data_IF_039650556218
#
_entry.id   IF_039650556218
#
_cell.length_a   1.000
_cell.length_b   1.000
_cell.length_c   1.000
_cell.angle_alpha   90.00
_cell.angle_beta   90.00
_cell.angle_gamma   90.00
#
_symmetry.space_group_name_H-M   'P 1'
#
loop_
_entity.id
_entity.type
_entity.pdbx_description
1 polymer ?
#
# COMPACT_ATOMS: atom_id res chain seq x y z
N UNK A 1 9.67 -6.19 16.15
CA UNK A 1 10.39 -5.47 16.09
C UNK A 1 10.40 -4.52 14.78
N UNK A 2 10.40 -3.07 14.84
CA UNK A 2 9.77 -2.78 14.06
C UNK A 2 10.22 -2.48 12.50
N UNK A 3 11.07 -3.06 12.27
CA UNK A 3 11.13 -3.59 10.61
C UNK A 3 10.33 -4.86 10.42
N UNK A 4 10.28 -5.90 11.66
CA UNK A 4 9.29 -6.88 10.89
C UNK A 4 7.85 -6.27 10.65
N UNK A 5 7.70 -4.97 11.52
CA UNK A 5 6.18 -4.44 11.87
C UNK A 5 5.67 -3.72 10.43
N UNK A 6 7.15 -3.20 9.94
CA UNK A 6 6.75 -1.93 8.66
C UNK A 6 6.58 -3.95 7.23
N UNK A 7 7.38 -4.69 7.78
CA UNK A 7 7.19 -5.46 6.15
C UNK A 7 5.52 -6.36 6.54
N UNK A 8 4.95 -6.55 7.76
CA UNK A 8 3.71 -6.93 7.77
C UNK A 8 2.50 -6.12 7.60
N UNK A 9 3.15 -4.40 7.57
CA UNK A 9 1.90 -3.70 6.86
C UNK A 9 2.13 -3.48 5.37
N UNK A 10 3.04 -3.72 5.11
CA UNK A 10 3.33 -4.38 3.50
C UNK A 10 2.85 -5.18 2.92
N UNK A 11 2.79 -6.45 3.95
CA UNK A 11 2.17 -7.80 3.42
C UNK A 11 0.35 -7.05 3.17
N UNK A 12 -0.03 -6.28 4.24
CA UNK A 12 -1.53 -6.01 4.46
C UNK A 12 -1.82 -5.54 2.58
N UNK A 13 -1.03 -4.09 2.52
CA UNK A 13 -0.72 -3.70 1.08
C UNK A 13 -0.82 -4.36 0.15
N UNK A 14 -0.33 -5.27 0.03
CA UNK A 14 -0.38 -5.92 -0.91
C UNK A 14 -1.22 -6.85 -1.58
N UNK A 15 -1.72 -7.36 0.12
CA UNK A 15 -2.78 -8.18 -0.20
C UNK A 15 -4.19 -7.51 -0.11
N UNK A 16 -3.99 -6.52 0.14
CA UNK A 16 -5.44 -5.76 -0.40
C UNK A 16 -5.29 -5.56 -2.03
N UNK A 17 -3.91 -5.79 -2.93
CA UNK A 17 -4.24 -5.38 -4.14
C UNK A 17 -4.19 -5.86 -5.24
N UNK A 18 -4.12 -7.59 -4.81
CA UNK A 18 -3.69 -8.61 -5.09
C UNK A 18 -5.66 -8.69 -5.70
N UNK A 19 -5.15 -9.19 -6.87
CA UNK A 19 -6.20 -9.08 -8.18
C UNK A 19 -7.55 -8.18 -8.03
N UNK A 20 -6.62 -7.12 -7.88
CA UNK A 20 -7.49 -5.37 -8.18
C UNK A 20 -6.75 -4.56 -9.37
N UNK A 21 -7.01 -3.74 -10.01
CA UNK A 21 -6.43 -3.36 -11.12
C UNK A 21 -5.73 -2.29 -10.03
N UNK A 22 -6.23 -0.90 -9.70
CA UNK A 22 -5.44 -0.26 -8.85
C UNK A 22 -6.69 0.42 -7.82
N UNK A 23 -5.88 0.69 -6.31
CA UNK A 23 -6.83 1.58 -5.37
C UNK A 23 -5.82 2.37 -5.27
N UNK A 24 -6.72 3.31 -4.99
CA UNK A 24 -6.37 4.24 -3.99
C UNK A 24 -6.11 4.48 -2.49
N UNK A 25 -5.40 5.21 -2.03
CA UNK A 25 -5.18 4.85 -0.52
C UNK A 25 -6.14 4.60 0.79
N UNK A 26 -7.17 5.85 0.33
CA UNK A 26 -8.65 5.11 1.07
C UNK A 26 -9.21 3.83 0.77
N UNK A 27 -9.09 3.66 -0.49
CA UNK A 27 -9.96 2.27 -0.47
C UNK A 27 -8.95 1.38 0.04
N UNK A 28 -7.52 0.91 -0.07
CA UNK A 28 -6.57 0.29 0.20
C UNK A 28 -6.92 0.12 2.14
N UNK A 29 -6.67 1.30 2.93
CA UNK A 29 -6.66 1.64 3.80
C UNK A 29 -7.82 1.34 4.64
N UNK A 30 -9.15 0.90 3.19
CA UNK A 30 -10.03 0.17 3.91
C UNK A 30 -10.71 -1.23 4.13
N UNK A 31 -9.87 -1.63 2.82
CA UNK A 31 -10.01 -2.76 2.92
C UNK A 31 -8.69 -3.75 3.74
N UNK A 32 -7.69 -3.12 4.40
CA UNK A 32 -7.01 -3.62 4.74
C UNK A 32 -6.84 -2.97 6.72
N UNK A 33 -8.10 -2.59 6.55
CA UNK A 33 -8.03 -1.67 7.85
C UNK A 33 -7.22 -0.75 8.33
N UNK A 34 -6.42 -0.26 7.84
CA UNK A 34 -5.09 0.38 8.57
C UNK A 34 -5.49 1.61 8.51
N UNK A 35 -4.44 2.16 9.61
CA UNK A 35 -4.69 3.43 10.02
C UNK A 35 -3.59 4.22 8.83
N UNK A 36 -3.45 5.30 9.04
CA UNK A 36 -2.34 5.96 7.64
C UNK A 36 -1.27 6.23 7.97
N UNK A 37 -0.44 6.19 9.29
CA UNK A 37 0.55 5.97 9.64
C UNK A 37 0.98 3.99 9.19
N UNK A 38 0.28 3.23 9.47
CA UNK A 38 0.56 2.08 9.09
C UNK A 38 0.36 2.32 7.24
N UNK A 39 -0.55 2.47 6.86
CA UNK A 39 -0.14 2.51 5.16
C UNK A 39 0.79 2.90 4.78
N UNK A 40 1.50 4.36 5.45
CA UNK A 40 2.86 4.94 4.45
C UNK A 40 4.20 4.03 4.99
N UNK A 41 4.47 3.61 6.53
CA UNK A 41 5.05 2.67 6.56
C UNK A 41 5.27 1.67 5.57
N UNK A 42 4.08 0.83 5.56
CA UNK A 42 4.41 -0.35 4.29
C UNK A 42 4.59 -0.20 3.21
N UNK A 43 3.61 1.36 2.78
CA UNK A 43 3.45 1.88 1.14
C UNK A 43 5.28 2.26 1.10
N UNK A 44 6.33 2.47 2.02
CA UNK A 44 7.58 2.94 1.52
C UNK A 44 8.47 2.16 1.49
N UNK A 45 8.08 0.51 2.39
CA UNK A 45 9.10 -0.28 2.00
C UNK A 45 8.20 -1.46 0.76
N UNK A 46 7.31 -1.26 0.14
CA UNK A 46 6.97 -1.75 -1.32
C UNK A 46 7.66 -0.77 -2.21
N UNK A 47 7.88 0.21 -2.11
CA UNK A 47 8.19 1.57 -3.53
C UNK A 47 9.29 1.29 -3.06
N UNK A 48 10.48 1.11 -2.39
CA UNK A 48 11.46 0.68 -1.90
C UNK A 48 12.02 -0.83 -2.84
N UNK A 49 11.07 -1.83 -2.27
CA UNK A 49 11.12 -3.13 -2.73
C UNK A 49 11.17 -2.84 -4.69
N UNK A 50 10.54 -1.75 -4.86
CA UNK A 50 9.76 -2.06 -6.29
C UNK A 50 8.86 -2.86 -6.87
N UNK A 51 7.86 -2.90 -5.75
CA UNK A 51 6.70 -4.09 -6.36
C UNK A 51 5.10 -3.43 -6.43
N UNK A 52 5.51 -2.20 -6.45
CA UNK A 52 4.33 -1.49 -6.86
C UNK A 52 4.46 -0.04 -8.12
N UNK A 53 3.24 0.08 -8.55
CA UNK A 53 3.33 1.39 -10.16
C UNK A 53 2.20 2.23 -9.09
N UNK A 54 2.89 3.45 -9.57
CA UNK A 54 1.97 4.87 -8.81
C UNK A 54 1.55 5.41 -9.96
N UNK A 55 0.09 5.49 -9.93
CA UNK A 55 -0.22 6.35 -11.07
C UNK A 55 -1.01 8.30 -10.04
N UNK A 56 -0.54 9.21 -10.46
CA UNK A 56 -0.60 10.22 -9.92
C UNK A 56 -2.19 10.70 -10.38
N UNK A 57 -3.38 11.10 -9.98
CA UNK A 57 -4.71 11.93 -10.19
C UNK A 57 -4.30 13.27 -9.44
N UNK A 58 -5.66 13.74 -9.85
CA UNK A 58 -5.75 15.27 -9.86
C UNK A 58 -5.79 15.39 -8.14
N UNK A 59 -6.69 14.53 -7.24
CA UNK A 59 -6.82 14.15 -5.65
C UNK A 59 -6.01 13.14 -4.95
N UNK A 60 -5.74 11.96 -5.57
CA UNK A 60 -5.53 11.17 -4.60
C UNK A 60 -4.60 9.92 -5.78
N UNK A 61 -3.09 9.46 -5.07
CA UNK A 61 -2.81 8.23 -5.99
C UNK A 61 -3.31 7.12 -6.20
N UNK A 62 -2.86 6.66 -6.89
CA UNK A 62 -3.29 5.27 -7.70
C UNK A 62 -2.10 4.01 -7.55
N UNK A 63 -2.90 3.05 -6.35
CA UNK A 63 -1.15 1.90 -6.21
C UNK A 63 -1.26 0.62 -6.83
N UNK A 64 -0.78 -0.06 -7.93
CA UNK A 64 -1.01 -1.27 -8.40
C UNK A 64 -0.06 -2.40 -8.20
N UNK A 65 0.24 -3.54 -8.23
CA UNK A 65 1.07 -4.18 -7.74
C UNK A 65 2.13 -4.72 -9.41
N UNK A 66 3.14 -4.63 -9.10
CA UNK A 66 3.97 -4.68 -10.85
C UNK A 66 3.91 -6.36 -11.32
#
# INVERSE_FOLDING_TARGET
>A
MFIQTVGEYAGMIWHALEGQNALSQKEIKKIAKMKDKEFYLGLGWLLREDKLNVTEGEDENFYALK
#
